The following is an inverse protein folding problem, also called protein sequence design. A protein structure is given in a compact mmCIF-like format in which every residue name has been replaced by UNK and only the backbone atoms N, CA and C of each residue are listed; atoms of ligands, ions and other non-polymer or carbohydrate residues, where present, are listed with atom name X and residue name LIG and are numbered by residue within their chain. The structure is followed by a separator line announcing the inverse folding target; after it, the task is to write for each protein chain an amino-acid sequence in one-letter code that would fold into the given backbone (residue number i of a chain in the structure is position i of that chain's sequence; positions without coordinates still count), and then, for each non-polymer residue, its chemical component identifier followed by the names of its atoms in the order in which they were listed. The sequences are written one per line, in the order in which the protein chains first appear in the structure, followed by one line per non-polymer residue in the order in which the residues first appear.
data_IF_477095200614
#
_entry.id   IF_477095200614
#
_cell.length_a   1.000
_cell.length_b   1.000
_cell.length_c   1.000
_cell.angle_alpha   90.00
_cell.angle_beta   90.00
_cell.angle_gamma   90.00
#
_symmetry.space_group_name_H-M   'P 1'
#
loop_
_entity.id
_entity.type
_entity.pdbx_description
1 polymer ?
#
# COMPACT_ATOMS: atom_id res chain seq x y z
N UNK A 1 4.80 -17.05 19.84
CA UNK A 1 3.69 -16.62 20.15
C UNK A 1 3.16 -15.04 19.54
N UNK A 2 3.09 -15.20 18.01
CA UNK A 2 2.76 -13.93 17.56
C UNK A 2 1.19 -14.16 16.63
N UNK A 3 0.58 -15.75 16.82
CA UNK A 3 -0.91 -15.53 16.35
C UNK A 3 -1.90 -15.07 16.55
N UNK A 4 -1.62 -14.96 18.41
CA UNK A 4 -2.91 -14.41 18.79
C UNK A 4 -2.95 -13.12 18.96
N UNK A 5 -1.75 -12.21 19.07
CA UNK A 5 -1.77 -10.95 18.73
C UNK A 5 -2.36 -10.34 17.72
N UNK A 6 -1.66 -11.03 16.24
CA UNK A 6 -2.71 -10.39 14.69
C UNK A 6 -4.05 -10.86 14.85
N UNK A 7 -4.89 -11.90 15.76
CA UNK A 7 -6.18 -12.37 15.47
C UNK A 7 -6.44 -11.10 16.38
N UNK A 8 -6.04 -10.66 17.47
CA UNK A 8 -6.77 -9.48 18.10
C UNK A 8 -6.73 -8.00 17.16
N UNK A 9 -5.57 -7.74 16.71
CA UNK A 9 -5.57 -6.64 15.73
C UNK A 9 -6.46 -7.13 14.66
N UNK A 10 -7.02 -8.09 13.90
CA UNK A 10 -7.81 -7.78 12.85
C UNK A 10 -9.03 -7.73 13.53
N UNK A 11 -9.90 -8.19 14.76
CA UNK A 11 -10.64 -7.68 15.71
C UNK A 11 -10.84 -6.02 15.89
N UNK A 12 -9.70 -6.10 15.98
CA UNK A 12 -9.86 -4.22 16.14
C UNK A 12 -9.69 -3.39 14.78
N UNK A 13 -9.21 -3.87 13.94
CA UNK A 13 -9.45 -3.10 12.14
C UNK A 13 -10.70 -3.82 12.03
N UNK A 14 -10.92 -4.76 12.11
CA UNK A 14 -12.70 -5.11 11.57
C UNK A 14 -13.53 -4.09 12.51
N UNK A 15 -13.62 -3.72 13.70
CA UNK A 15 -14.10 -2.66 14.43
C UNK A 15 -14.05 -1.34 13.99
N UNK A 16 -13.08 -1.09 13.64
CA UNK A 16 -12.54 0.21 12.79
C UNK A 16 -13.26 0.68 11.44
N UNK A 17 -13.07 -0.41 10.85
CA UNK A 17 -13.98 -0.62 9.73
C UNK A 17 -15.28 -0.47 9.74
N UNK A 18 -16.09 -1.40 10.64
CA UNK A 18 -17.15 -1.19 11.38
C UNK A 18 -17.72 0.51 11.69
N UNK A 19 -17.42 1.29 12.24
CA UNK A 19 -17.10 2.47 12.62
C UNK A 19 -16.59 3.40 11.93
N UNK A 20 -15.86 3.14 10.47
CA UNK A 20 -15.77 3.95 9.60
C UNK A 20 -15.33 2.80 8.09
N UNK A 21 -16.52 2.37 7.35
CA UNK A 21 -16.00 1.40 6.47
C UNK A 21 -15.31 2.06 5.22
N UNK A 22 -15.22 3.65 5.38
CA UNK A 22 -14.13 3.91 4.07
C UNK A 22 -13.07 4.57 4.57
N UNK A 23 -12.46 4.08 5.35
CA UNK A 23 -11.17 4.24 5.97
C UNK A 23 -10.23 3.44 5.58
N UNK A 24 -9.40 3.90 4.10
CA UNK A 24 -8.34 3.25 3.39
C UNK A 24 -7.47 3.01 4.20
N UNK A 25 -6.76 3.57 5.66
CA UNK A 25 -5.52 3.37 6.03
C UNK A 25 -6.05 2.47 7.07
N UNK A 26 -6.99 2.11 7.29
CA UNK A 26 -7.71 0.77 8.19
C UNK A 26 -7.70 -0.42 7.36
N UNK A 27 -8.34 -0.05 5.94
CA UNK A 27 -8.49 -1.68 5.49
C UNK A 27 -6.99 -1.53 4.76
N UNK A 28 -5.79 -1.05 4.80
CA UNK A 28 -4.77 -1.24 4.74
C UNK A 28 -3.80 -1.33 5.23
N UNK A 29 -4.17 -1.45 7.04
CA UNK A 29 -3.41 -2.21 8.42
C UNK A 29 -4.02 -3.68 8.50
N UNK A 30 -5.22 -3.90 7.61
CA UNK A 30 -5.92 -5.55 7.71
C UNK A 30 -4.98 -6.21 7.00
N UNK A 31 -4.69 -5.56 5.85
CA UNK A 31 -4.18 -6.33 4.33
C UNK A 31 -2.87 -6.48 5.21
N UNK A 32 -2.44 -5.76 5.84
CA UNK A 32 -0.79 -6.06 6.28
C UNK A 32 -0.86 -7.29 7.48
N UNK A 33 -1.69 -6.89 8.44
CA UNK A 33 -1.67 -7.98 9.50
C UNK A 33 -2.18 -9.47 8.58
N UNK A 34 -3.27 -9.69 7.81
CA UNK A 34 -3.60 -10.69 7.31
C UNK A 34 -2.22 -11.49 6.13
N UNK A 35 -1.43 -10.57 5.62
CA UNK A 35 -0.34 -10.87 4.97
C UNK A 35 0.74 -11.24 6.21
N UNK A 36 1.07 -10.84 7.15
CA UNK A 36 1.78 -11.24 8.41
C UNK A 36 1.14 -12.63 9.25
N UNK A 37 -0.05 -13.36 8.86
CA UNK A 37 -0.71 -14.51 8.87
C UNK A 37 -0.47 -15.58 8.09
N UNK A 38 0.06 -14.96 7.01
CA UNK A 38 0.22 -16.07 5.72
C UNK A 38 -1.40 -16.19 5.07
N UNK A 39 -2.34 -15.11 5.38
CA UNK A 39 -3.72 -15.01 4.99
C UNK A 39 -3.70 -13.79 3.30
N UNK A 40 -2.93 -14.96 2.16
CA UNK A 40 -2.30 -13.60 1.08
C UNK A 40 -3.91 -13.35 0.68
N UNK A 41 -4.62 -14.38 0.29
CA UNK A 41 -5.95 -13.93 -0.54
C UNK A 41 -6.30 -12.93 0.17
N UNK A 42 -6.93 -13.13 1.27
CA UNK A 42 -7.27 -11.91 2.23
C UNK A 42 -6.73 -10.67 2.62
N UNK A 43 -5.41 -10.73 2.75
CA UNK A 43 -4.60 -9.60 2.86
C UNK A 43 -4.84 -9.08 1.31
N UNK A 44 -5.02 -9.57 -0.18
CA UNK A 44 -5.08 -8.95 -1.61
C UNK A 44 -6.43 -8.06 -1.67
N UNK A 45 -7.59 -9.06 -0.82
CA UNK A 45 -8.71 -8.08 -0.33
C UNK A 45 -8.56 -6.70 -0.02
N UNK A 46 -8.15 -6.89 1.39
CA UNK A 46 -8.37 -5.62 2.10
C UNK A 46 -7.41 -4.12 1.34
N UNK A 47 -6.04 -4.83 0.75
CA UNK A 47 -5.56 -3.72 -0.30
C UNK A 47 -6.14 -2.89 -1.20
N UNK A 48 -7.07 -4.15 -2.16
CA UNK A 48 -7.74 -3.85 -2.90
C UNK A 48 -8.67 -2.92 -2.90
N UNK A 49 -9.76 -3.01 -1.50
CA UNK A 49 -10.61 -2.09 -0.80
C UNK A 49 -10.03 -0.74 -0.38
N UNK A 50 -8.77 -0.85 -0.32
CA UNK A 50 -8.11 0.29 0.34
C UNK A 50 -7.75 1.27 -0.86
N UNK A 51 -7.26 0.81 -1.80
CA UNK A 51 -6.96 1.11 -3.36
C UNK A 51 -8.24 1.61 -3.84
N UNK A 52 -9.54 0.85 -3.83
CA UNK A 52 -10.76 1.21 -4.33
C UNK A 52 -11.42 2.69 -2.97
N UNK A 53 -11.48 2.49 -1.86
CA UNK A 53 -11.36 3.87 -0.89
C UNK A 53 -10.43 5.22 -1.38
N UNK A 54 -9.30 4.86 -1.77
CA UNK A 54 -8.15 6.17 -1.97
C UNK A 54 -7.44 5.33 -3.42
N UNK A 55 -7.90 5.78 -4.42
CA UNK A 55 -6.84 5.37 -5.56
C UNK A 55 -5.63 5.64 -5.54
N UNK A 56 -5.26 7.08 -5.09
CA UNK A 56 -3.80 7.65 -4.67
C UNK A 56 -2.77 6.92 -3.68
N UNK A 57 -3.20 5.82 -2.86
CA UNK A 57 -2.63 5.57 -2.00
C UNK A 57 -1.53 4.41 -2.14
N UNK A 58 -0.45 5.10 -2.24
CA UNK A 58 0.73 4.42 -2.45
C UNK A 58 1.30 3.49 -2.17
N UNK A 59 1.23 3.70 -0.49
CA UNK A 59 1.03 2.25 0.38
C UNK A 59 0.30 0.75 0.00
N UNK A 60 -0.72 1.08 -0.26
CA UNK A 60 -1.59 0.28 -0.93
C UNK A 60 -1.08 -0.38 -2.09
N UNK A 61 -1.13 0.07 -2.92
CA UNK A 61 -0.66 -0.33 -4.16
C UNK A 61 0.82 -1.12 -4.34
N UNK A 62 1.73 -0.65 -3.41
CA UNK A 62 3.13 -1.24 -2.74
C UNK A 62 2.34 -2.76 -2.06
N UNK A 63 1.84 -2.82 -1.26
CA UNK A 63 1.56 -3.99 -0.39
C UNK A 63 0.85 -4.78 -1.27
N UNK A 64 -0.08 -4.31 -1.79
CA UNK A 64 -0.85 -5.55 -2.80
C UNK A 64 0.34 -5.80 -4.00
N UNK A 65 0.99 -5.30 -4.12
CA UNK A 65 2.20 -5.82 -5.53
C UNK A 65 3.36 -6.79 -4.33
N UNK A 66 3.35 -6.84 -3.27
CA UNK A 66 4.11 -7.56 -2.39
C UNK A 66 3.78 -8.59 -2.34
N UNK A 67 2.48 -8.62 -1.97
CA UNK A 67 1.27 -10.09 -1.50
C UNK A 67 0.71 -10.89 -2.93
N UNK A 68 1.14 -10.33 -3.90
CA UNK A 68 0.63 -10.37 -5.02
C UNK A 68 2.36 -11.38 -5.47
N UNK A 69 2.91 -10.63 -5.65
CA UNK A 69 4.59 -11.40 -5.68
C UNK A 69 4.93 -12.54 -4.67
N UNK A 70 4.40 -12.47 -3.93
CA UNK A 70 4.27 -13.65 -3.19
C UNK A 70 3.54 -15.07 -3.22
N UNK A 71 2.39 -14.12 -3.71
CA UNK A 71 1.07 -15.50 -4.77
C UNK A 71 1.89 -16.12 -5.96
N UNK A 72 3.17 -15.70 -6.76
CA UNK A 72 3.32 -15.40 -7.68
C UNK A 72 2.47 -15.00 -9.04
N UNK A 73 1.55 -14.10 -8.65
CA UNK A 73 0.96 -13.69 -9.46
C UNK A 73 1.78 -12.58 -10.69
N UNK A 74 1.07 -12.44 -11.57
CA UNK A 74 2.12 -11.14 -12.66
C UNK A 74 1.15 -10.07 -12.79
N UNK A 75 0.13 -9.88 -11.76
CA UNK A 75 0.18 -8.52 -11.78
C UNK A 75 0.33 -7.70 -10.46
N UNK A 76 1.75 -8.39 -9.93
CA UNK A 76 2.39 -7.95 -8.54
C UNK A 76 3.26 -6.35 -9.47
N UNK A 77 4.20 -6.86 -10.74
CA UNK A 77 4.93 -5.84 -11.48
C UNK A 77 4.08 -4.44 -11.42
N UNK A 78 2.39 -5.06 -11.92
CA UNK A 78 1.86 -3.51 -12.69
C UNK A 78 1.48 -3.31 -11.09
N UNK A 79 1.43 -3.81 -10.18
CA UNK A 79 0.86 -2.97 -9.29
C UNK A 79 2.06 -1.98 -8.52
N UNK A 80 2.83 -2.56 -8.12
CA UNK A 80 4.46 -2.08 -7.82
C UNK A 80 5.14 -1.20 -9.36
N UNK A 81 5.07 -1.07 -9.91
CA UNK A 81 5.07 -0.33 -11.03
C UNK A 81 4.17 1.01 -10.87
N UNK A 82 2.42 1.07 -10.48
CA UNK A 82 2.04 2.02 -10.34
C UNK A 82 2.32 2.73 -8.65
N UNK A 83 2.54 2.29 -7.75
CA UNK A 83 2.60 2.47 -6.65
C UNK A 83 4.57 3.33 -6.89
N UNK A 84 5.17 2.72 -7.39
CA UNK A 84 6.44 3.83 -8.01
C UNK A 84 5.82 5.10 -8.93
N UNK A 85 5.49 4.94 -9.65
CA UNK A 85 4.60 6.13 -10.34
C UNK A 85 4.56 6.86 -9.99
N UNK A 86 3.38 7.03 -8.69
CA UNK A 86 2.45 7.47 -7.96
C UNK A 86 3.52 8.14 -6.75
N UNK A 87 4.37 7.41 -6.55
CA UNK A 87 5.51 7.91 -5.62
C UNK A 87 6.10 9.28 -6.00
N UNK A 88 6.75 9.24 -7.14
CA UNK A 88 6.97 9.51 -8.20
C UNK A 88 6.95 11.60 -8.43
N UNK A 89 4.82 10.81 -8.68
CA UNK A 89 3.82 11.88 -9.28
C UNK A 89 4.04 12.78 -8.24
N UNK A 90 3.82 12.09 -6.70
CA UNK A 90 3.76 13.17 -5.78
C UNK A 90 5.12 13.49 -5.19
N UNK A 91 5.52 14.86 -6.08
CA UNK A 91 6.67 15.68 -5.84
C UNK A 91 6.87 15.66 -4.42
N UNK A 92 7.98 15.50 -3.99
CA UNK A 92 8.53 16.25 -3.02
C UNK A 92 8.58 18.15 -3.27
N UNK A 93 7.49 18.61 -3.38
CA UNK A 93 7.42 20.44 -2.83
C UNK A 93 8.59 20.59 -2.21
N UNK A 94 9.21 19.73 -1.55
CA UNK A 94 10.88 20.32 -0.66
C UNK A 94 12.00 20.23 -1.63
N UNK A 95 12.31 20.41 -2.48
CA UNK A 95 13.78 19.96 -3.21
C UNK A 95 13.92 19.96 -4.99
N UNK A 96 13.19 20.91 -5.44
CA UNK A 96 13.63 21.74 -6.79
C UNK A 96 14.56 22.93 -6.30
N UNK A 97 15.36 22.86 -5.56
CA UNK A 97 16.52 24.19 -5.59
C UNK A 97 17.69 23.28 -5.65
N UNK A 98 18.09 22.52 -6.80
CA UNK A 98 19.45 22.47 -7.44
C UNK A 98 19.30 22.97 -8.96
N UNK A 99 19.62 24.18 -9.04
CA UNK A 99 19.68 24.55 -10.10
C UNK A 99 21.27 23.60 -10.55
N UNK A 100 21.22 22.93 -10.85
CA UNK A 100 22.25 22.29 -12.31
C UNK A 100 21.71 23.38 -13.21
N UNK A 101 22.35 24.52 -12.92
CA UNK A 101 22.50 25.43 -14.23
C UNK A 101 23.45 24.63 -15.10
N UNK A 102 22.93 24.63 -16.41
CA UNK A 102 23.66 23.97 -17.55
C UNK A 102 24.08 25.40 -18.28
N UNK A 103 25.14 26.17 -17.90
CA UNK A 103 26.11 26.97 -18.37
C UNK A 103 27.37 26.46 -19.10
N UNK A 104 27.30 25.45 -19.91
CA UNK A 104 27.81 25.46 -21.49
C UNK A 104 27.26 25.21 -22.21
N UNK A 105 26.86 26.31 -23.18
CA UNK A 105 28.10 26.38 -24.15
C UNK A 105 28.83 27.80 -24.49
N UNK A 106 29.90 28.24 -24.86
CA UNK A 106 30.73 28.49 -25.60
C UNK A 106 32.28 29.25 -25.73
#
# INVERSE_FOLDING_TARGET
MNAGKLDEALEKFGAALTLDPSSAPAAYNQGLVLARQGKTAEAVQSFKTAIRLRPGFVLAHYGLGLVLRLAGDPSADEQLRKAQLMKRLVPQVGNMNRTTNTEDPD
#
